data_IF_543713249094
#
_entry.id   IF_543713249094
#
_cell.length_a   1.000
_cell.length_b   1.000
_cell.length_c   1.000
_cell.angle_alpha   90.00
_cell.angle_beta   90.00
_cell.angle_gamma   90.00
#
_symmetry.space_group_name_H-M   'P 1'
#
loop_
_entity.id
_entity.type
_entity.pdbx_description
1 polymer ?
#
# COMPACT_ATOMS: atom_id res chain seq x y z
N UNK A 1 -12.08 -17.95 16.02
CA UNK A 1 -11.13 -17.66 15.17
C UNK A 1 -11.87 -16.18 14.49
N UNK A 2 -10.81 -14.97 14.79
CA UNK A 2 -11.25 -13.83 14.04
C UNK A 2 -11.13 -13.83 12.78
N UNK A 3 -11.51 -13.44 11.72
CA UNK A 3 -11.37 -13.71 10.70
C UNK A 3 -10.67 -12.43 10.21
N UNK A 4 -9.18 -12.62 10.00
CA UNK A 4 -7.97 -11.67 9.64
C UNK A 4 -8.43 -10.93 8.43
N UNK A 5 -8.91 -10.02 8.27
CA UNK A 5 -9.22 -9.02 7.14
C UNK A 5 -8.24 -8.52 6.76
N UNK A 6 -8.02 -8.38 5.46
CA UNK A 6 -6.85 -7.41 4.98
C UNK A 6 -7.34 -6.00 5.26
N UNK A 7 -6.38 -5.17 5.36
CA UNK A 7 -6.14 -3.78 5.66
C UNK A 7 -5.18 -2.91 4.42
N UNK A 8 -5.65 -1.67 4.46
CA UNK A 8 -4.76 -0.99 3.99
C UNK A 8 -3.50 0.14 4.62
N UNK A 9 -2.57 -0.28 4.11
CA UNK A 9 -1.02 -0.40 4.90
C UNK A 9 -0.68 1.31 5.67
N UNK A 10 -1.38 2.26 4.90
CA UNK A 10 -1.43 3.49 5.34
C UNK A 10 -2.38 4.24 5.65
N UNK A 11 -3.85 3.76 6.26
CA UNK A 11 -5.20 4.49 6.85
C UNK A 11 -5.86 3.58 7.88
N UNK A 12 -5.27 1.94 7.54
CA UNK A 12 -5.76 1.27 8.25
C UNK A 12 -7.17 0.54 8.12
N UNK A 13 -7.51 0.87 6.33
CA UNK A 13 -8.89 1.03 6.46
C UNK A 13 -8.93 -0.47 6.71
N UNK A 14 -9.99 -1.37 6.98
CA UNK A 14 -10.54 -2.63 6.70
C UNK A 14 -11.05 -3.20 5.83
N UNK A 15 -10.22 -3.82 4.50
CA UNK A 15 -10.53 -4.08 3.30
C UNK A 15 -11.07 -5.91 3.62
N UNK A 16 -12.18 -5.67 2.37
CA UNK A 16 -13.18 -6.66 2.02
C UNK A 16 -12.33 -7.94 1.42
N UNK A 17 -11.92 -8.51 2.15
CA UNK A 17 -10.64 -9.64 1.61
C UNK A 17 -9.46 -10.31 2.41
N UNK A 18 -8.43 -11.39 2.19
CA UNK A 18 -7.90 -11.81 3.03
C UNK A 18 -6.24 -10.63 3.00
N UNK A 19 -5.69 -11.05 4.62
CA UNK A 19 -4.65 -10.44 4.55
C UNK A 19 -3.28 -10.28 3.32
N UNK A 20 -2.84 -9.82 2.90
CA UNK A 20 -1.54 -9.37 1.79
C UNK A 20 -1.16 -10.56 2.35
N UNK A 21 -0.62 -11.11 3.45
CA UNK A 21 0.39 -12.56 4.11
C UNK A 21 -0.47 -13.48 3.59
N UNK A 22 -1.57 -13.50 3.19
CA UNK A 22 -2.31 -14.90 2.94
C UNK A 22 -2.55 -15.21 1.85
N UNK A 23 -2.18 -13.93 0.59
CA UNK A 23 -1.62 -13.83 -0.77
C UNK A 23 -3.60 -13.87 -1.37
N UNK A 24 -3.77 -13.41 -2.52
CA UNK A 24 -5.24 -13.28 -3.05
C UNK A 24 -5.34 -11.47 -3.53
N UNK A 25 -6.83 -11.40 -3.13
CA UNK A 25 -7.28 -10.23 -3.25
C UNK A 25 -8.06 -9.38 -2.14
N UNK A 26 -8.18 -8.09 -2.26
CA UNK A 26 -8.67 -7.38 -0.89
C UNK A 26 -9.63 -6.20 -1.90
N UNK A 27 -10.66 -5.82 -1.28
CA UNK A 27 -11.43 -4.89 -2.14
C UNK A 27 -11.72 -3.85 -0.99
N UNK A 28 -12.28 -2.61 -1.77
CA UNK A 28 -12.43 -1.88 -1.18
C UNK A 28 -14.31 -1.36 -0.66
N UNK A 29 -14.53 -1.21 0.91
CA UNK A 29 -16.05 -1.88 0.96
C UNK A 29 -16.80 -1.49 0.82
N UNK A 30 -16.47 0.04 0.58
CA UNK A 30 -17.76 1.30 -0.17
C UNK A 30 -17.82 1.06 -1.27
N UNK A 31 -16.53 1.33 -2.05
CA UNK A 31 -16.57 1.44 -4.09
C UNK A 31 -16.39 -0.23 -4.61
N UNK A 32 -16.08 -0.88 -3.93
CA UNK A 32 -16.04 -2.48 -4.48
C UNK A 32 -14.79 -2.98 -5.22
N UNK A 33 -13.98 -1.32 -5.54
CA UNK A 33 -12.82 -1.28 -6.23
C UNK A 33 -11.96 -2.67 -5.37
N UNK A 34 -10.94 -3.18 -6.56
CA UNK A 34 -9.68 -3.48 -5.72
C UNK A 34 -8.78 -2.96 -5.38
N UNK A 35 -8.47 -3.45 -4.02
CA UNK A 35 -7.34 -2.46 -3.66
C UNK A 35 -5.89 -2.85 -4.53
N UNK A 36 -5.29 -1.90 -4.78
CA UNK A 36 -3.90 -2.27 -5.40
C UNK A 36 -2.80 -2.73 -4.02
N UNK A 37 -1.63 -2.87 -4.41
CA UNK A 37 -0.39 -3.98 -4.03
C UNK A 37 0.71 -2.69 -4.39
N UNK A 38 1.25 -1.40 -3.12
CA UNK A 38 2.43 -1.30 -3.70
C UNK A 38 3.07 -1.73 -3.72
N UNK A 39 4.18 -0.92 -3.93
CA UNK A 39 5.71 -1.38 -4.59
C UNK A 39 6.61 -2.17 -3.65
N UNK A 40 6.63 -2.10 -2.30
CA UNK A 40 7.08 -3.01 -1.51
C UNK A 40 6.34 -4.26 -0.33
N UNK A 41 4.98 -3.89 -1.11
CA UNK A 41 4.33 -5.00 -0.64
C UNK A 41 3.34 -4.42 -0.06
N UNK A 42 1.85 -5.14 0.41
CA UNK A 42 0.39 -4.77 1.29
C UNK A 42 -0.22 -4.10 0.41
N UNK A 43 -1.54 -4.41 0.98
CA UNK A 43 -2.65 -3.58 0.09
C UNK A 43 -3.38 -2.34 0.63
N UNK A 44 -3.15 -1.26 -0.54
CA UNK A 44 -3.80 0.22 -0.24
C UNK A 44 -4.81 0.44 -1.12
N UNK A 45 -5.65 1.28 -0.35
CA UNK A 45 -6.66 1.63 -0.89
C UNK A 45 -6.68 2.91 -1.98
N UNK A 46 -6.07 3.59 -1.90
CA UNK A 46 -6.03 4.77 -3.26
C UNK A 46 -4.40 5.29 -3.70
N UNK A 47 -4.52 5.93 -4.17
CA UNK A 47 -3.40 6.43 -4.88
C UNK A 47 -2.13 7.10 -4.28
N UNK A 48 -2.71 7.93 -2.75
CA UNK A 48 -2.60 8.69 -1.68
C UNK A 48 -1.83 7.63 -0.49
N UNK A 49 -2.51 6.60 -0.53
CA UNK A 49 -2.61 5.35 0.49
C UNK A 49 -0.89 4.77 -0.07
N UNK A 50 -1.16 4.73 -1.18
CA UNK A 50 0.09 3.64 -2.01
C UNK A 50 1.15 4.70 -1.93
N UNK A 51 1.41 6.37 -2.13
CA UNK A 51 2.40 7.09 -2.28
C UNK A 51 3.14 7.52 -1.10
N UNK A 52 2.39 7.56 -0.02
CA UNK A 52 2.33 7.36 1.45
C UNK A 52 2.96 6.12 2.22
N UNK A 53 2.04 5.21 2.04
CA UNK A 53 2.92 3.88 2.74
C UNK A 53 4.35 3.89 1.94
N UNK A 54 4.48 4.11 0.77
CA UNK A 54 5.64 3.90 0.00
C UNK A 54 6.54 4.34 0.67
N UNK A 55 6.53 6.05 0.53
CA UNK A 55 7.52 7.23 1.13
C UNK A 55 7.58 7.12 2.48
N UNK A 56 6.80 6.17 3.45
CA UNK A 56 6.93 6.29 5.13
C UNK A 56 8.01 4.57 4.78
N UNK A 57 8.12 3.76 4.31
CA UNK A 57 8.38 2.42 4.05
C UNK A 57 10.48 2.69 3.50
N UNK A 58 10.45 4.05 2.71
CA UNK A 58 11.71 4.13 1.73
C UNK A 58 12.37 5.11 3.00
N UNK A 59 11.60 5.84 3.73
CA UNK A 59 12.36 6.90 5.18
C UNK A 59 12.57 5.94 6.03
N UNK A 60 12.11 4.60 6.29
CA UNK A 60 12.60 3.95 7.15
C UNK A 60 13.62 3.05 7.23
N UNK A 61 14.17 3.14 6.43
CA UNK A 61 15.34 1.89 5.50
C UNK A 61 16.52 2.18 6.50
N UNK A 62 17.25 1.28 6.89
CA UNK A 62 18.66 1.25 7.55
C UNK A 62 19.73 2.15 6.51
N UNK A 63 20.11 3.44 6.95
CA UNK A 63 21.07 3.69 5.93
C UNK A 63 20.29 5.39 5.44
N UNK A 64 19.17 5.40 5.47
CA UNK A 64 17.80 6.23 5.15
C UNK A 64 18.16 7.44 5.95
N UNK A 65 19.61 8.48 5.60
CA UNK A 65 20.05 9.91 6.18
C UNK A 65 19.74 11.03 5.67
N UNK A 66 18.74 11.36 4.92
CA UNK A 66 18.04 12.27 3.77
C UNK A 66 16.40 12.85 4.60
N UNK A 67 16.26 13.97 4.51
CA UNK A 67 14.91 14.07 4.62
C UNK A 67 14.06 14.01 3.00
N UNK A 68 13.67 13.15 2.56
CA UNK A 68 13.29 12.55 1.61
C UNK A 68 11.30 13.21 1.48
N UNK A 69 11.11 13.75 0.58
CA UNK A 69 9.35 13.91 0.26
C UNK A 69 9.08 13.38 -1.01
N UNK A 70 9.48 12.88 -1.92
CA UNK A 70 9.17 12.20 -2.83
C UNK A 70 9.92 10.73 -2.99
N UNK A 71 8.99 10.15 -3.75
CA UNK A 71 9.60 8.54 -3.93
C UNK A 71 10.99 8.55 -4.37
N UNK A 72 11.48 6.97 -4.31
CA UNK A 72 12.52 6.79 -5.23
C UNK A 72 12.09 6.55 -7.02
N UNK A 73 13.01 6.58 -7.71
CA UNK A 73 12.91 6.50 -9.17
C UNK A 73 11.93 5.24 -9.61
N UNK A 74 12.23 4.19 -8.51
CA UNK A 74 11.57 3.03 -9.10
C UNK A 74 10.08 3.00 -8.21
N UNK A 75 10.23 3.61 -7.11
CA UNK A 75 8.73 3.09 -6.26
C UNK A 75 7.78 4.44 -7.17
N UNK A 76 8.54 5.06 -7.31
CA UNK A 76 7.00 6.48 -8.44
C UNK A 76 6.63 5.85 -9.55
N UNK A 77 7.24 4.89 -10.22
CA UNK A 77 7.49 4.74 -11.58
C UNK A 77 6.13 3.48 -10.95
N UNK A 78 6.69 2.82 -10.17
CA UNK A 78 5.49 1.82 -9.89
C UNK A 78 4.38 2.35 -9.20
N UNK A 79 4.25 3.63 -9.06
CA UNK A 79 3.22 3.83 -8.27
C UNK A 79 2.02 4.51 -9.35
N UNK A 80 2.57 5.45 -10.32
CA UNK A 80 2.19 5.80 -11.45
C UNK A 80 1.38 4.37 -12.35
N UNK A 81 2.28 3.62 -12.75
CA UNK A 81 1.81 2.28 -13.52
C UNK A 81 0.33 1.87 -12.42
N UNK A 82 0.84 1.37 -11.16
CA UNK A 82 -0.73 1.18 -10.53
C UNK A 82 -1.90 1.86 -10.43
N UNK A 83 -1.84 3.13 -10.68
CA UNK A 83 -2.51 3.87 -11.03
C UNK A 83 -3.06 4.93 -12.32
N UNK A 84 -2.33 3.89 -13.37
CA UNK A 84 -2.70 4.77 -14.25
C UNK A 84 -3.85 4.38 -15.10
#
# INVERSE_FOLDING_TARGET
MTAKTAECRWCGMRLQGKPYSMGGNAYHPRTGERAKINHYGGFVCSKTCDRRSSLALEQSMPGHGIEQTKLSCYAEAALERNWA
#
